data_IF_688932327053
#
_entry.id   IF_688932327053
#
_cell.length_a   1.000
_cell.length_b   1.000
_cell.length_c   1.000
_cell.angle_alpha   90.00
_cell.angle_beta   90.00
_cell.angle_gamma   90.00
#
_symmetry.space_group_name_H-M   'P 1'
#
loop_
_entity.id
_entity.type
_entity.pdbx_description
1 polymer ?
#
# COMPACT_ATOMS: atom_id res chain seq x y z
N UNK A 1 20.34 3.11 3.25
CA UNK A 1 21.33 3.83 2.94
C UNK A 1 22.11 4.65 2.92
N UNK A 2 21.89 6.02 3.81
CA UNK A 2 22.64 6.99 4.64
C UNK A 2 23.64 6.02 5.46
N UNK A 3 23.69 5.23 6.11
CA UNK A 3 24.70 3.91 6.60
C UNK A 3 25.32 3.16 5.77
N UNK A 4 25.44 3.64 4.21
CA UNK A 4 25.83 3.18 3.57
C UNK A 4 25.60 1.63 2.50
N UNK A 5 24.65 0.68 3.62
CA UNK A 5 24.37 -0.23 2.85
C UNK A 5 23.64 -0.84 1.54
N UNK A 6 23.98 -1.37 1.38
CA UNK A 6 23.13 -1.80 -0.21
C UNK A 6 21.94 -2.91 -0.63
N UNK A 7 21.26 -2.51 0.03
CA UNK A 7 20.04 -3.48 0.13
C UNK A 7 18.96 -3.85 -1.21
N UNK A 8 19.51 -4.35 -1.87
CA UNK A 8 18.98 -4.76 -3.30
C UNK A 8 17.23 -5.33 -3.47
N UNK A 9 17.15 -6.19 -2.05
CA UNK A 9 16.22 -6.82 -1.73
C UNK A 9 14.26 -5.69 -1.57
N UNK A 10 15.29 -4.72 -0.46
CA UNK A 10 14.30 -3.83 0.06
C UNK A 10 14.25 -2.69 -0.69
N UNK A 11 15.48 -2.38 -1.72
CA UNK A 11 15.02 -1.37 -2.57
C UNK A 11 14.05 -1.83 -3.85
N UNK A 12 14.14 -3.17 -4.18
CA UNK A 12 13.34 -3.66 -5.02
C UNK A 12 11.55 -3.52 -4.61
N UNK A 13 11.48 -3.66 -3.14
CA UNK A 13 10.21 -3.50 -2.48
C UNK A 13 9.77 -2.56 -2.45
N UNK A 14 10.82 -1.56 -1.78
CA UNK A 14 10.26 -0.14 -1.58
C UNK A 14 9.93 0.77 -3.29
N UNK A 15 10.39 0.62 -4.03
CA UNK A 15 9.83 0.75 -5.64
C UNK A 15 8.90 -0.07 -5.58
N UNK A 16 8.72 -0.83 -5.89
CA UNK A 16 7.24 -1.50 -6.44
C UNK A 16 6.21 -1.04 -5.45
N UNK A 17 6.13 -0.94 -4.25
CA UNK A 17 5.11 -0.20 -3.34
C UNK A 17 4.88 0.75 -3.53
N UNK A 18 5.91 1.96 -3.35
CA UNK A 18 5.72 3.38 -3.58
C UNK A 18 5.37 3.58 -4.87
N UNK A 19 5.98 3.04 -6.03
CA UNK A 19 5.11 3.57 -7.33
C UNK A 19 3.61 2.75 -7.73
N UNK A 20 3.50 1.71 -7.05
CA UNK A 20 2.19 1.45 -7.09
C UNK A 20 0.93 1.96 -6.04
N UNK A 21 1.30 1.77 -4.99
CA UNK A 21 0.64 2.72 -4.04
C UNK A 21 0.19 4.16 -4.70
N UNK A 22 1.80 4.79 -4.75
CA UNK A 22 1.15 6.35 -5.86
C UNK A 22 -0.43 5.98 -6.86
N UNK A 23 -0.34 4.69 -7.80
CA UNK A 23 -0.92 4.98 -8.67
C UNK A 23 -2.29 4.62 -7.94
N UNK A 24 -2.54 4.14 -6.85
CA UNK A 24 -3.74 3.64 -6.23
C UNK A 24 -3.99 5.16 -5.78
N UNK A 25 -3.07 6.13 -4.72
CA UNK A 25 -3.50 7.26 -4.61
C UNK A 25 -4.12 8.20 -5.24
N UNK A 26 -3.32 8.47 -6.06
CA UNK A 26 -3.69 9.47 -7.81
C UNK A 26 -4.86 8.62 -8.01
N UNK A 27 -5.37 7.44 -8.16
CA UNK A 27 -6.34 7.06 -8.92
C UNK A 27 -7.43 7.55 -7.99
N UNK A 28 -7.56 7.29 -6.52
CA UNK A 28 -8.40 7.61 -5.40
C UNK A 28 -8.86 9.06 -5.36
N UNK A 29 -7.36 9.92 -5.57
CA UNK A 29 -8.15 11.49 -5.41
C UNK A 29 -8.53 11.96 -6.71
N UNK A 30 -8.43 11.45 -7.70
CA UNK A 30 -8.82 11.84 -9.16
C UNK A 30 -10.52 11.27 -8.72
N UNK A 31 -10.83 9.97 -8.47
CA UNK A 31 -12.53 9.96 -8.45
C UNK A 31 -13.09 10.64 -6.74
N UNK A 32 -12.49 11.15 -6.13
CA UNK A 32 -13.04 12.22 -4.98
C UNK A 32 -12.88 13.33 -5.61
N UNK A 33 -12.03 13.82 -6.75
CA UNK A 33 -12.25 15.17 -7.42
C UNK A 33 -12.93 15.38 -8.49
N UNK A 34 -13.38 14.07 -9.17
CA UNK A 34 -13.94 14.13 -10.09
C UNK A 34 -14.30 14.59 -11.40
N UNK A 35 -14.96 15.26 -12.09
CA UNK A 35 -14.70 15.89 -13.48
C UNK A 35 -13.74 17.23 -13.16
N UNK A 36 -13.26 17.36 -12.27
CA UNK A 36 -11.69 18.86 -11.96
C UNK A 36 -10.34 17.90 -12.16
N UNK A 37 -10.48 16.85 -12.08
CA UNK A 37 -9.41 15.53 -11.94
C UNK A 37 -9.14 15.24 -13.45
N UNK A 38 -9.90 15.41 -14.66
CA UNK A 38 -10.58 14.90 -16.14
C UNK A 38 -9.45 16.28 -16.53
N UNK A 39 -10.33 17.49 -16.37
CA UNK A 39 -10.04 18.54 -17.21
C UNK A 39 -8.38 18.49 -17.33
N UNK A 40 -7.72 19.30 -17.91
CA UNK A 40 -5.90 19.39 -17.89
C UNK A 40 -6.30 20.95 -17.70
N UNK A 41 -6.41 21.93 -16.70
CA UNK A 41 -6.05 23.24 -16.11
C UNK A 41 -5.64 23.53 -15.63
N UNK A 42 -4.99 25.04 -15.03
CA UNK A 42 -4.43 25.47 -14.01
C UNK A 42 -4.91 24.50 -12.72
N UNK A 43 -6.60 24.91 -12.02
CA UNK A 43 -6.90 23.92 -11.18
C UNK A 43 -6.59 22.54 -11.30
N UNK A 44 -5.90 21.55 -11.96
CA UNK A 44 -6.15 19.98 -11.96
C UNK A 44 -4.38 19.84 -11.48
N UNK A 45 -3.97 19.60 -10.48
CA UNK A 45 -3.24 19.11 -9.79
C UNK A 45 -2.61 17.80 -9.77
N UNK A 46 -3.65 16.88 -10.53
CA UNK A 46 -3.21 15.09 -9.91
C UNK A 46 -3.22 14.90 -11.48
N UNK A 47 -3.70 15.73 -13.13
CA UNK A 47 -3.42 15.36 -14.17
C UNK A 47 -2.37 14.84 -14.23
N UNK A 48 -1.08 15.65 -13.90
CA UNK A 48 0.29 15.56 -14.57
C UNK A 48 0.74 14.44 -13.64
N UNK A 49 0.80 13.68 -12.90
CA UNK A 49 1.35 13.50 -11.45
C UNK A 49 0.24 11.41 -12.19
N UNK A 50 -0.67 11.83 -12.62
CA UNK A 50 -1.22 10.61 -13.45
C UNK A 50 -0.90 10.14 -14.79
N UNK A 51 -0.46 10.85 -15.46
CA UNK A 51 0.58 10.57 -16.77
C UNK A 51 1.72 10.52 -16.20
N UNK A 52 2.12 10.34 -15.28
CA UNK A 52 3.82 10.23 -14.77
C UNK A 52 3.86 9.07 -14.28
N UNK A 53 2.54 8.31 -13.89
CA UNK A 53 2.69 7.05 -13.25
C UNK A 53 3.27 5.58 -14.00
N UNK A 54 3.56 5.40 -15.35
CA UNK A 54 3.47 4.50 -16.58
C UNK A 54 5.15 4.95 -16.44
N UNK A 55 5.69 5.90 -16.58
CA UNK A 55 6.96 6.00 -15.66
C UNK A 55 7.68 5.21 -14.83
N UNK A 56 7.12 5.47 -13.91
CA UNK A 56 7.68 5.28 -12.44
C UNK A 56 7.20 3.65 -12.59
N UNK A 57 6.59 3.47 -13.04
CA UNK A 57 5.96 1.61 -12.83
C UNK A 57 6.71 0.76 -13.73
N UNK A 58 7.50 1.44 -15.01
CA UNK A 58 8.46 0.97 -15.58
C UNK A 58 9.82 1.15 -16.21
N UNK A 59 10.47 2.32 -15.46
CA UNK A 59 11.62 2.63 -15.15
C UNK A 59 12.30 2.01 -14.39
N UNK A 60 13.32 1.66 -14.41
CA UNK A 60 14.53 1.11 -12.87
C UNK A 60 13.99 -0.23 -12.60
N UNK A 61 13.41 -1.23 -13.71
CA UNK A 61 13.13 -2.41 -13.90
C UNK A 61 11.20 -1.98 -13.76
N UNK A 62 11.02 -2.98 -14.31
CA UNK A 62 9.04 -3.03 -14.63
C UNK A 62 8.69 -3.45 -13.43
N UNK A 63 7.29 -3.10 -12.73
CA UNK A 63 7.04 -3.80 -11.25
C UNK A 63 6.89 -4.97 -11.72
N UNK A 64 6.44 -5.55 -12.69
CA UNK A 64 5.81 -7.18 -12.93
C UNK A 64 7.12 -7.92 -13.02
N UNK A 65 8.98 -7.72 -13.63
CA UNK A 65 9.53 -8.28 -13.47
C UNK A 65 10.14 -8.18 -11.85
N UNK A 66 10.27 -7.09 -11.39
CA UNK A 66 10.62 -6.67 -9.77
C UNK A 66 10.08 -8.18 -8.96
N UNK A 67 8.67 -7.70 -9.32
CA UNK A 67 7.70 -8.36 -7.75
C UNK A 67 8.03 -9.89 -8.34
N UNK A 68 7.98 -10.70 -10.00
CA UNK A 68 8.04 -12.15 -10.31
C UNK A 68 9.35 -12.63 -10.02
N UNK A 69 10.58 -11.87 -10.02
CA UNK A 69 12.18 -12.76 -10.03
C UNK A 69 12.99 -12.00 -9.56
N UNK A 70 12.72 -10.75 -8.96
CA UNK A 70 13.75 -10.00 -7.95
C UNK A 70 13.52 -9.86 -6.68
N UNK A 71 12.52 -9.58 -5.98
CA UNK A 71 12.05 -9.71 -4.84
C UNK A 71 11.84 -10.92 -4.00
N UNK A 72 11.76 -12.29 -4.60
CA UNK A 72 11.49 -13.66 -4.24
C UNK A 72 13.01 -14.11 -4.36
N UNK A 73 13.24 -14.33 -5.82
CA UNK A 73 13.88 -15.32 -6.12
C UNK A 73 15.03 -15.77 -5.72
N UNK A 74 15.53 -13.92 -6.16
CA UNK A 74 17.21 -13.52 -5.65
C UNK A 74 17.25 -13.11 -4.30
N UNK A 75 16.15 -12.62 -3.64
CA UNK A 75 15.79 -12.60 -2.26
C UNK A 75 16.62 -14.08 -1.37
N UNK A 76 15.80 -14.97 -2.13
CA UNK A 76 15.67 -16.52 -1.69
C UNK A 76 17.58 -16.99 -1.66
N UNK A 77 17.82 -17.19 -2.60
CA UNK A 77 19.20 -17.40 -2.86
C UNK A 77 20.01 -16.88 -1.86
N UNK A 78 20.15 -15.44 -1.58
CA UNK A 78 21.12 -14.80 -0.54
C UNK A 78 20.59 -14.96 0.52
N UNK A 79 19.15 -14.69 1.18
CA UNK A 79 19.19 -14.79 2.34
C UNK A 79 19.04 -16.14 3.00
N UNK A 80 18.71 -16.81 2.63
CA UNK A 80 18.38 -18.22 3.03
C UNK A 80 19.61 -19.09 3.41
N UNK A 81 19.65 -19.38 4.83
CA UNK A 81 21.15 -19.86 5.36
C UNK A 81 21.81 -21.22 4.62
N UNK A 82 20.94 -21.87 4.04
CA UNK A 82 21.64 -22.79 3.37
C UNK A 82 22.01 -22.81 1.89
N UNK A 83 21.05 -22.13 1.03
CA UNK A 83 20.65 -22.22 -0.09
C UNK A 83 22.15 -21.79 -1.03
N UNK A 84 22.86 -20.91 -0.65
CA UNK A 84 23.89 -20.58 -2.00
C UNK A 84 24.93 -21.34 -1.17
N UNK A 85 24.88 -22.13 -0.02
CA UNK A 85 26.15 -22.97 0.46
C UNK A 85 25.73 -24.50 -0.57
N UNK A 86 24.45 -24.49 -0.54
CA UNK A 86 24.39 -25.80 -1.60
C UNK A 86 24.63 -25.67 -3.22
N UNK A 87 24.39 -24.67 -3.59
CA UNK A 87 24.80 -24.22 -4.60
C UNK A 87 26.21 -24.23 -5.27
N UNK A 88 27.05 -23.13 -4.50
CA UNK A 88 28.28 -23.09 -4.16
C UNK A 88 29.26 -24.58 -4.16
N UNK A 89 28.26 -25.79 -3.32
CA UNK A 89 29.05 -26.37 -2.95
C UNK A 89 29.05 -27.85 -4.45
N UNK A 90 27.84 -27.51 -4.71
CA UNK A 90 27.35 -28.13 -5.99
C UNK A 90 28.32 -27.39 -7.76
N UNK A 91 28.22 -26.31 -7.75
CA UNK A 91 29.24 -26.24 -8.60
C UNK A 91 31.07 -25.56 -8.48
N UNK A 92 31.33 -26.40 -7.19
CA UNK A 92 32.88 -26.47 -7.19
C UNK A 92 33.47 -28.14 -7.95
N UNK A 93 34.61 -28.29 -7.63
CA UNK A 93 35.34 -28.87 -8.67
C UNK A 93 35.02 -30.55 -7.61
N UNK A 94 34.96 -31.35 -8.93
CA UNK A 94 34.40 -32.87 -8.51
C UNK A 94 35.31 -33.88 -7.29
N UNK A 95 35.49 -33.45 -6.32
CA UNK A 95 36.26 -33.72 -5.10
C UNK A 95 35.22 -34.14 -3.53
N UNK A 96 36.00 -35.26 -3.05
CA UNK A 96 35.74 -35.62 -2.11
C UNK A 96 35.31 -34.31 -0.76
N UNK A 97 35.49 -33.31 -0.94
CA UNK A 97 35.88 -32.05 0.33
C UNK A 97 34.52 -31.33 -0.43
N UNK A 98 33.65 -31.39 -1.94
CA UNK A 98 32.49 -30.20 -2.33
C UNK A 98 31.95 -31.48 -2.07
N UNK A 99 31.96 -32.96 -1.56
CA UNK A 99 30.77 -33.59 -1.64
C UNK A 99 30.53 -33.48 -0.27
N UNK A 100 31.18 -33.27 0.61
CA UNK A 100 31.31 -33.73 2.01
C UNK A 100 30.35 -32.09 2.50
N UNK A 101 31.10 -30.88 1.83
CA UNK A 101 30.02 -29.89 2.29
C UNK A 101 28.89 -29.49 1.62
N UNK A 102 28.88 -30.19 0.54
CA UNK A 102 27.19 -30.48 0.27
C UNK A 102 25.94 -31.46 0.90
N UNK A 103 26.53 -32.30 0.98
CA UNK A 103 26.31 -33.41 2.17
C UNK A 103 25.12 -32.47 3.41
N UNK A 104 26.72 -31.62 4.16
CA UNK A 104 26.22 -30.99 5.29
C UNK A 104 25.37 -29.74 4.78
N UNK A 105 25.23 -28.65 3.87
CA UNK A 105 24.61 -28.40 3.90
C UNK A 105 23.07 -28.68 3.60
N UNK A 106 23.01 -29.71 2.84
CA UNK A 106 21.82 -30.34 2.63
C UNK A 106 21.00 -30.68 3.31
N UNK A 107 21.62 -31.53 4.39
CA UNK A 107 21.06 -31.79 5.71
C UNK A 107 20.87 -31.20 6.79
N UNK A 108 21.32 -30.21 6.43
CA UNK A 108 21.28 -28.52 7.25
C UNK A 108 19.94 -28.13 7.25
N UNK A 109 19.83 -28.26 5.63
CA UNK A 109 18.33 -27.18 4.87
C UNK A 109 17.09 -28.17 5.46
N UNK A 110 17.71 -29.54 5.22
CA UNK A 110 16.54 -30.14 5.36
C UNK A 110 16.26 -30.39 7.29
N UNK A 111 17.41 -30.37 8.08
CA UNK A 111 16.75 -30.16 9.73
C UNK A 111 16.25 -28.37 9.73
N UNK A 112 16.23 -27.38 8.96
CA UNK A 112 16.14 -26.26 8.80
C UNK A 112 14.60 -26.23 8.70
N UNK A 113 14.63 -26.88 7.64
CA UNK A 113 12.39 -26.93 7.30
C UNK A 113 11.96 -28.02 7.98
N UNK A 114 12.41 -28.90 8.98
CA UNK A 114 11.63 -29.43 9.80
C UNK A 114 11.58 -28.75 11.14
N UNK A 115 12.39 -27.52 11.53
CA UNK A 115 12.50 -26.72 12.73
C UNK A 115 11.20 -25.82 12.39
N UNK A 116 11.35 -25.45 10.81
CA UNK A 116 10.71 -24.44 10.48
C UNK A 116 8.66 -24.88 10.43
N UNK A 117 8.85 -26.37 9.29
CA UNK A 117 7.63 -27.24 9.81
C UNK A 117 6.83 -27.03 11.07
N UNK A 118 7.85 -27.35 12.30
CA UNK A 118 7.19 -27.95 13.81
C UNK A 118 6.71 -26.01 14.19
N UNK A 119 7.90 -25.48 14.18
CA UNK A 119 7.84 -23.54 14.53
C UNK A 119 6.29 -23.74 14.18
N UNK A 120 6.24 -23.72 12.76
CA UNK A 120 5.24 -22.91 11.65
C UNK A 120 3.37 -23.86 12.46
N UNK A 121 3.22 -24.90 12.68
CA UNK A 121 2.37 -25.66 13.28
C UNK A 121 1.55 -25.40 14.87
N UNK A 122 3.45 -25.29 15.76
CA UNK A 122 2.68 -24.73 17.02
C UNK A 122 2.72 -23.37 16.92
N UNK A 123 3.10 -22.16 15.97
CA UNK A 123 2.38 -21.29 16.08
C UNK A 123 0.88 -20.81 15.56
N UNK A 124 0.64 -21.63 14.66
CA UNK A 124 -0.76 -22.24 14.44
C UNK A 124 -1.44 -22.61 14.74
N UNK A 125 -1.08 -23.89 15.81
CA UNK A 125 -2.27 -24.07 16.65
C UNK A 125 -2.28 -23.31 18.03
N UNK A 126 -1.99 -22.35 18.25
CA UNK A 126 -1.85 -21.30 19.43
C UNK A 126 -2.37 -19.86 19.08
N UNK A 127 -2.36 -20.05 17.53
CA UNK A 127 -2.53 -18.41 17.28
C UNK A 127 -1.66 -17.56 17.56
N UNK A 128 -0.43 -18.22 17.36
CA UNK A 128 0.92 -16.89 18.02
C UNK A 128 1.24 -17.31 19.02
N UNK A 129 0.24 -16.98 20.16
CA UNK A 129 0.05 -17.03 21.60
C UNK A 129 1.28 -17.32 22.26
N UNK A 130 2.25 -18.22 21.74
CA UNK A 130 3.30 -19.57 22.25
C UNK A 130 4.74 -18.38 22.29
N UNK A 131 4.73 -17.45 21.52
CA UNK A 131 5.61 -16.88 21.06
C UNK A 131 5.89 -15.58 22.09
N UNK A 132 7.00 -14.47 22.01
CA UNK A 132 7.22 -13.40 22.82
C UNK A 132 6.91 -12.81 22.19
N UNK A 133 6.83 -11.38 22.40
CA UNK A 133 6.80 -10.20 21.60
C UNK A 133 7.83 -9.61 22.06
N UNK A 134 8.18 -8.96 21.40
CA UNK A 134 9.74 -7.63 22.08
C UNK A 134 9.33 -6.34 22.62
N UNK A 135 8.04 -6.03 22.88
CA UNK A 135 7.33 -4.91 23.56
C UNK A 135 5.69 -5.54 24.03
N UNK A 136 5.70 -4.94 25.00
CA UNK A 136 4.39 -4.99 25.56
C UNK A 136 3.50 -4.24 25.44
N UNK A 137 1.98 -3.94 25.70
CA UNK A 137 1.30 -3.31 25.37
C UNK A 137 0.58 -3.38 24.32
N UNK A 138 -0.63 -2.65 23.50
CA UNK A 138 -1.37 -2.96 22.49
C UNK A 138 -0.89 -3.35 20.78
N UNK A 139 0.37 -3.11 20.48
CA UNK A 139 1.22 -3.59 19.45
C UNK A 139 1.26 -5.31 19.81
N UNK A 140 1.87 -5.83 21.08
CA UNK A 140 2.56 -6.68 21.10
C UNK A 140 1.76 -8.07 20.09
N UNK A 141 0.14 -8.12 19.88
CA UNK A 141 -0.29 -9.39 19.29
C UNK A 141 0.08 -9.21 18.24
N UNK A 142 0.30 -8.18 17.70
CA UNK A 142 0.92 -8.05 16.47
C UNK A 142 2.02 -8.62 16.03
N UNK A 143 3.14 -8.14 16.62
CA UNK A 143 4.78 -8.93 16.72
C UNK A 143 4.37 -10.60 16.70
N UNK A 144 3.37 -10.96 17.67
CA UNK A 144 3.28 -12.49 17.79
C UNK A 144 2.57 -12.87 16.13
N UNK A 145 1.59 -12.23 15.69
CA UNK A 145 1.17 -12.28 14.36
C UNK A 145 2.09 -12.68 13.44
N UNK A 146 2.94 -11.88 13.68
CA UNK A 146 4.03 -11.41 11.91
C UNK A 146 4.74 -12.60 12.62
N UNK A 147 4.80 -13.07 13.78
CA UNK A 147 6.32 -13.97 13.65
C UNK A 147 5.92 -15.18 13.67
N UNK A 148 4.57 -15.48 13.42
CA UNK A 148 3.40 -16.59 12.90
C UNK A 148 3.28 -16.53 11.47
N UNK A 149 2.88 -15.66 11.10
CA UNK A 149 3.32 -15.30 9.62
C UNK A 149 4.59 -15.64 8.76
N UNK A 150 5.89 -14.81 9.47
CA UNK A 150 7.40 -15.27 9.22
C UNK A 150 7.33 -17.08 9.08
N UNK A 151 7.07 -17.44 10.09
CA UNK A 151 7.36 -19.15 10.32
C UNK A 151 6.71 -19.70 8.87
N UNK A 152 5.08 -19.26 8.71
CA UNK A 152 4.51 -19.73 7.87
C UNK A 152 5.09 -19.63 6.75
N UNK A 153 5.64 -18.70 6.18
CA UNK A 153 6.11 -18.43 4.46
C UNK A 153 7.65 -18.56 4.63
N UNK A 154 8.91 -18.88 6.19
CA UNK A 154 9.81 -19.62 5.72
C UNK A 154 9.81 -21.44 5.47
N UNK A 155 8.53 -21.74 5.92
CA UNK A 155 8.22 -23.08 5.96
C UNK A 155 7.89 -23.09 4.22
N UNK A 156 7.12 -22.40 3.60
CA UNK A 156 6.44 -22.32 2.20
C UNK A 156 7.04 -22.19 1.31
N UNK A 157 8.22 -21.31 1.59
CA UNK A 157 9.73 -20.90 0.72
C UNK A 157 10.16 -22.00 0.36
N UNK A 158 11.02 -23.01 1.82
CA UNK A 158 12.11 -23.98 1.80
C UNK A 158 11.00 -24.90 1.05
N UNK A 159 9.57 -25.77 1.35
CA UNK A 159 9.19 -26.32 0.85
C UNK A 159 9.11 -26.17 -1.15
N UNK A 160 9.20 -25.07 -1.48
CA UNK A 160 9.41 -24.51 -2.20
C UNK A 160 10.31 -24.64 -3.46
N UNK A 161 11.40 -24.47 -2.19
CA UNK A 161 12.76 -24.50 -2.85
C UNK A 161 13.05 -25.90 -3.30
N UNK A 162 12.67 -27.29 -2.58
CA UNK A 162 12.96 -28.02 -2.26
C UNK A 162 12.83 -28.85 -3.70
N UNK A 163 11.60 -28.66 -3.56
CA UNK A 163 10.56 -29.31 -4.47
C UNK A 163 10.78 -28.97 -5.91
N UNK A 164 10.97 -27.63 -6.16
CA UNK A 164 11.19 -27.04 -7.10
C UNK A 164 12.96 -27.42 -8.24
N UNK A 165 13.82 -26.95 -6.91
CA UNK A 165 14.85 -26.74 -7.03
C UNK A 165 15.19 -25.21 -8.39
N UNK A 166 16.02 -25.94 -9.28
CA UNK A 166 16.24 -24.92 -10.26
C UNK A 166 15.32 -24.56 -11.52
N UNK A 167 14.10 -25.20 -11.25
CA UNK A 167 12.74 -25.09 -12.01
C UNK A 167 11.72 -23.68 -11.70
N UNK A 168 12.68 -23.36 -10.20
CA UNK A 168 11.62 -22.48 -9.58
C UNK A 168 11.76 -20.87 -10.43
N UNK A 169 12.92 -20.62 -10.91
CA UNK A 169 12.89 -19.43 -11.76
C UNK A 169 11.56 -19.47 -12.92
N UNK A 170 11.13 -20.44 -13.36
CA UNK A 170 10.19 -20.50 -14.27
C UNK A 170 8.44 -20.38 -13.89
N UNK A 171 8.88 -20.17 -12.78
CA UNK A 171 7.08 -20.26 -11.80
C UNK A 171 7.02 -18.94 -11.20
N UNK A 172 7.27 -18.11 -12.16
CA UNK A 172 7.48 -16.60 -11.98
C UNK A 172 5.70 -15.89 -11.40
N UNK A 173 4.56 -16.82 -11.44
CA UNK A 173 2.85 -16.55 -11.06
C UNK A 173 3.15 -17.01 -9.23
N UNK A 174 4.04 -17.72 -8.91
CA UNK A 174 4.48 -18.35 -7.60
C UNK A 174 5.30 -17.84 -6.93
N UNK A 175 6.29 -17.31 -7.79
CA UNK A 175 7.07 -16.22 -7.35
C UNK A 175 6.69 -15.26 -6.61
N UNK A 176 5.70 -14.31 -7.49
CA UNK A 176 5.28 -13.09 -7.29
C UNK A 176 4.08 -12.59 -5.97
N UNK A 177 3.66 -14.19 -5.71
CA UNK A 177 2.89 -14.72 -4.56
C UNK A 177 3.64 -14.27 -3.21
N UNK A 178 4.90 -14.98 -3.15
CA UNK A 178 6.10 -14.83 -2.58
C UNK A 178 6.35 -13.51 -2.12
N UNK A 179 6.78 -12.61 -3.33
CA UNK A 179 7.01 -11.35 -3.18
C UNK A 179 5.95 -10.73 -2.76
N UNK A 180 4.65 -10.64 -3.00
CA UNK A 180 3.59 -9.94 -2.06
C UNK A 180 3.30 -10.19 -0.80
N UNK A 181 3.25 -11.65 0.11
CA UNK A 181 3.91 -12.02 1.04
C UNK A 181 4.91 -11.23 2.06
N UNK A 182 6.39 -11.61 1.36
CA UNK A 182 7.28 -10.72 1.55
C UNK A 182 7.52 -9.15 1.71
N UNK A 183 6.29 -8.80 0.65
CA UNK A 183 6.53 -7.01 0.86
C UNK A 183 5.66 -6.72 2.05
N UNK A 184 4.61 -7.65 2.56
CA UNK A 184 3.65 -7.21 3.79
C UNK A 184 4.48 -7.69 5.00
N UNK A 185 5.29 -8.65 5.00
CA UNK A 185 5.93 -9.09 6.40
C UNK A 185 6.80 -7.76 6.47
N UNK A 186 7.48 -6.89 5.29
CA UNK A 186 8.43 -5.78 5.84
C UNK A 186 7.61 -4.76 5.93
N UNK A 187 6.36 -4.52 5.37
CA UNK A 187 5.67 -3.57 5.57
C UNK A 187 5.18 -3.55 6.95
N UNK A 188 4.78 -4.21 7.49
CA UNK A 188 4.16 -4.52 8.94
C UNK A 188 5.28 -4.37 9.72
N UNK A 189 6.51 -4.83 9.41
CA UNK A 189 7.73 -4.91 10.48
C UNK A 189 7.87 -3.66 10.41
N UNK A 190 8.49 -2.99 9.44
CA UNK A 190 8.89 -2.00 9.67
C UNK A 190 7.62 -0.48 10.09
N UNK A 191 6.32 -0.15 9.93
CA UNK A 191 5.24 0.03 10.90
C UNK A 191 5.41 -0.09 12.08
N UNK A 192 5.71 -1.34 12.77
CA UNK A 192 6.23 -1.43 14.02
C UNK A 192 7.48 -1.00 14.53
N UNK A 193 8.30 -1.14 13.38
CA UNK A 193 10.04 -0.73 14.24
C UNK A 193 10.12 1.11 14.15
N UNK A 194 8.98 1.94 13.17
CA UNK A 194 8.71 3.27 12.99
C UNK A 194 8.08 3.74 14.39
N UNK A 195 6.84 2.90 14.51
CA UNK A 195 6.05 3.71 15.90
C UNK A 195 6.93 2.89 17.36
N UNK A 196 7.93 2.18 17.07
CA UNK A 196 8.58 2.36 18.56
C UNK A 196 9.72 3.54 18.47
N UNK A 197 10.00 3.82 17.09
CA UNK A 197 11.17 5.35 17.20
C UNK A 197 10.56 6.28 16.89
N UNK A 198 9.12 6.34 17.17
CA UNK A 198 8.17 7.53 16.95
C UNK A 198 7.87 7.61 18.71
N UNK A 199 8.73 6.84 19.64
CA UNK A 199 8.59 6.20 21.22
C UNK A 199 7.10 6.46 21.41
N UNK A 200 6.42 5.45 19.93
CA UNK A 200 4.79 4.43 20.10
C UNK A 200 3.85 6.08 21.09
N UNK A 201 3.71 6.57 19.78
CA UNK A 201 2.33 7.70 20.07
C UNK A 201 0.96 7.21 20.37
N UNK A 202 0.09 7.12 21.37
CA UNK A 202 -1.10 6.13 21.25
C UNK A 202 -2.05 7.03 20.13
N UNK A 203 -1.88 7.72 19.83
CA UNK A 203 -2.69 8.59 18.37
C UNK A 203 -2.89 8.13 17.43
N UNK A 204 -1.63 7.97 17.49
CA UNK A 204 -1.47 6.47 15.60
C UNK A 204 -1.53 5.60 15.86
N UNK A 205 -2.08 4.90 16.95
CA UNK A 205 -2.38 3.26 16.84
C UNK A 205 -3.26 2.62 16.10
N UNK A 206 -4.94 4.06 15.37
CA UNK A 206 -5.38 3.50 14.54
C UNK A 206 -4.61 3.44 13.05
N UNK A 207 -3.67 4.12 12.88
CA UNK A 207 -2.55 3.94 11.54
C UNK A 207 -2.01 2.65 11.77
N UNK A 208 -1.42 2.55 12.44
CA UNK A 208 -0.94 1.40 13.09
C UNK A 208 -1.45 -0.03 12.62
N UNK A 209 -2.62 0.18 13.50
CA UNK A 209 -3.78 -1.11 13.52
C UNK A 209 -4.07 -1.49 11.94
N UNK A 210 -4.55 -0.47 11.24
CA UNK A 210 -4.92 -0.27 9.60
C UNK A 210 -3.56 -1.52 8.85
N UNK A 211 -2.69 -0.21 9.45
CA UNK A 211 -1.67 -1.21 8.06
C UNK A 211 -1.57 -2.42 8.50
N UNK A 212 -1.05 -2.91 9.80
CA UNK A 212 -1.11 -4.55 9.76
C UNK A 212 -2.14 -5.40 9.96
N UNK A 213 -3.48 -4.74 10.06
CA UNK A 213 -4.25 -5.56 9.58
C UNK A 213 -4.52 -6.07 8.20
N UNK A 214 -4.34 -5.02 7.23
CA UNK A 214 -3.98 -4.90 5.96
C UNK A 214 -3.31 -6.00 5.69
N UNK A 215 -2.16 -5.96 6.06
CA UNK A 215 -0.77 -6.85 5.87
C UNK A 215 -0.71 -8.13 6.15
N UNK A 216 -1.25 -8.09 7.27
CA UNK A 216 -1.92 -9.74 7.65
C UNK A 216 -2.44 -10.04 6.46
N UNK A 217 -3.85 -9.78 6.20
CA UNK A 217 -4.39 -10.17 5.16
C UNK A 217 -3.97 -10.22 3.96
N UNK A 218 -3.19 -9.85 3.53
CA UNK A 218 -2.88 -9.53 2.13
C UNK A 218 -1.39 -10.83 2.46
N UNK A 219 -0.79 -11.10 3.64
CA UNK A 219 -0.16 -12.11 3.92
C UNK A 219 -0.64 -13.41 3.63
N UNK A 220 -2.22 -13.48 4.29
CA UNK A 220 -2.67 -14.70 4.43
C UNK A 220 -3.10 -15.09 3.38
N UNK A 221 -3.71 -14.21 2.74
CA UNK A 221 -4.52 -14.36 1.14
C UNK A 221 -3.09 -14.95 0.09
N UNK A 222 -1.95 -14.46 -0.07
CA UNK A 222 -0.72 -14.75 -0.85
C UNK A 222 -0.34 -16.30 -0.49
N UNK A 223 -0.17 -16.40 1.00
CA UNK A 223 0.53 -17.94 1.15
C UNK A 223 -0.68 -19.22 1.11
N UNK A 224 -1.86 -18.65 1.36
CA UNK A 224 -3.16 -19.00 0.92
C UNK A 224 -3.33 -19.78 -0.35
N UNK A 225 -3.17 -18.76 -1.58
CA UNK A 225 -2.74 -19.07 -3.16
C UNK A 225 -1.59 -19.72 -3.32
N UNK A 226 -0.18 -19.60 -2.58
CA UNK A 226 0.66 -20.69 -3.14
C UNK A 226 0.41 -21.84 -2.56
N UNK A 227 -0.25 -22.61 -1.65
CA UNK A 227 -1.06 -23.09 -0.99
C UNK A 227 -1.86 -23.98 -2.06
N UNK A 228 -2.55 -23.29 -2.43
CA UNK A 228 -3.40 -24.25 -3.19
C UNK A 228 -2.78 -24.18 -4.77
N UNK A 229 -2.22 -23.63 -5.07
CA UNK A 229 -1.41 -23.81 -6.45
C UNK A 229 -0.14 -24.56 -6.31
N UNK A 230 0.01 -24.77 -5.33
CA UNK A 230 1.64 -25.94 -4.82
C UNK A 230 1.59 -26.88 -6.12
N UNK A 231 3.22 -26.62 -6.37
CA UNK A 231 3.27 -27.43 -7.78
C UNK A 231 3.43 -29.24 -7.59
N UNK A 232 3.44 -29.53 -6.31
CA UNK A 232 3.22 -31.22 -5.76
C UNK A 232 1.98 -31.42 -5.43
N UNK A 233 0.96 -32.22 -6.33
CA UNK A 233 -0.41 -32.94 -5.99
C UNK A 233 -0.48 -33.40 -3.95
N UNK A 234 -1.16 -32.83 -3.11
CA UNK A 234 -1.37 -33.14 -2.13
C UNK A 234 -0.55 -32.64 -1.05
N UNK A 235 0.42 -31.69 -1.40
CA UNK A 235 1.68 -31.42 -0.24
C UNK A 235 1.17 -30.54 -0.05
N UNK A 236 0.41 -29.32 -0.73
CA UNK A 236 -0.33 -28.08 -0.25
C UNK A 236 -1.38 -28.03 0.65
N UNK A 237 -2.02 -29.44 0.32
CA UNK A 237 -2.93 -29.96 1.64
C UNK A 237 -2.32 -29.99 3.29
N UNK A 238 -1.04 -30.63 3.03
CA UNK A 238 -0.58 -31.34 4.09
C UNK A 238 0.06 -29.47 4.38
N UNK A 239 0.74 -29.00 3.84
CA UNK A 239 1.42 -28.10 4.17
C UNK A 239 0.65 -26.60 4.97
N UNK A 240 -1.12 -26.54 4.31
CA UNK A 240 -2.46 -26.10 4.82
C UNK A 240 -2.35 -26.01 6.08
N UNK A 241 -2.65 -27.86 6.20
CA UNK A 241 -2.83 -28.47 7.33
C UNK A 241 -1.46 -27.45 8.79
N UNK A 242 -0.42 -27.81 8.16
CA UNK A 242 0.66 -26.76 9.32
C UNK A 242 0.71 -25.72 9.63
N UNK A 243 0.30 -24.25 8.92
CA UNK A 243 0.60 -23.30 8.60
C UNK A 243 -0.63 -22.81 8.90
N UNK A 244 -2.35 -23.57 8.54
CA UNK A 244 -3.23 -22.91 8.70
C UNK A 244 -4.42 -24.08 9.45
N UNK A 245 -3.84 -24.68 10.11
CA UNK A 245 -4.79 -25.51 10.99
C UNK A 245 -6.43 -25.25 11.13
N UNK A 246 -7.00 -24.33 11.49
CA UNK A 246 -7.70 -23.45 11.77
C UNK A 246 -8.50 -22.57 10.57
N UNK A 247 -7.62 -22.61 9.30
CA UNK A 247 -8.17 -21.80 8.36
C UNK A 247 -7.86 -20.56 8.22
N UNK A 248 -8.54 -19.29 7.67
CA UNK A 248 -7.62 -17.88 7.51
C UNK A 248 -8.56 -16.89 8.78
N UNK A 249 -7.49 -16.79 10.03
CA UNK A 249 -7.91 -15.89 10.78
C UNK A 249 -7.95 -14.62 10.54
N UNK A 250 -7.22 -13.94 9.66
CA UNK A 250 -7.05 -12.40 9.09
C UNK A 250 -7.99 -12.07 8.31
N UNK A 251 -9.10 -11.28 9.04
CA UNK A 251 -10.16 -10.40 8.09
C UNK A 251 -9.46 -9.58 7.87
N UNK A 252 -9.75 -8.18 6.53
CA UNK A 252 -9.51 -7.11 6.26
C UNK A 252 -9.87 -5.93 7.74
N UNK A 253 -9.18 -4.76 7.78
CA UNK A 253 -9.23 -3.31 8.62
C UNK A 253 -10.81 -3.67 9.17
N UNK A 254 -10.90 -3.69 10.27
CA UNK A 254 -12.31 -3.25 10.86
C UNK A 254 -13.38 -1.72 10.33
N UNK A 255 -14.10 -1.51 9.90
CA UNK A 255 -14.92 -0.37 9.70
C UNK A 255 -14.78 0.24 10.59
N UNK A 256 -14.34 0.15 12.21
CA UNK A 256 -14.17 0.99 13.18
C UNK A 256 -12.72 1.62 13.30
N UNK A 257 -12.10 0.61 12.72
CA UNK A 257 -10.32 0.76 12.48
C UNK A 257 -10.61 2.12 11.56
N UNK A 258 -10.94 1.59 10.13
CA UNK A 258 -11.11 2.34 8.97
C UNK A 258 -11.48 3.79 9.44
N UNK A 259 -12.50 3.79 10.28
CA UNK A 259 -13.37 5.12 10.67
C UNK A 259 -12.67 6.27 11.30
N UNK A 260 -11.69 5.54 12.09
CA UNK A 260 -10.68 6.14 13.32
C UNK A 260 -10.13 6.50 12.37
N UNK A 261 -9.35 5.72 11.81
CA UNK A 261 -7.83 6.38 10.32
C UNK A 261 -8.46 7.42 9.67
N UNK A 262 -10.07 7.42 9.19
CA UNK A 262 -10.48 8.37 8.06
C UNK A 262 -11.10 10.03 9.10
N UNK A 263 -11.02 9.87 10.47
CA UNK A 263 -11.03 11.06 11.64
C UNK A 263 -10.01 11.57 12.09
N UNK A 264 -8.62 10.84 11.57
CA UNK A 264 -7.46 11.44 11.69
C UNK A 264 -6.82 12.44 10.73
N UNK A 265 -6.93 12.01 9.56
CA UNK A 265 -7.02 12.39 8.14
C UNK A 265 -7.47 13.98 8.05
N UNK A 266 -8.91 13.82 8.92
CA UNK A 266 -9.73 14.72 7.79
C UNK A 266 -10.05 15.57 9.57
N UNK A 267 -8.82 15.82 10.29
CA UNK A 267 -8.50 16.63 11.55
C UNK A 267 -6.89 17.15 11.15
N UNK A 268 -6.76 18.94 12.04
CA UNK A 268 -5.42 18.97 11.95
C UNK A 268 -5.02 18.24 13.74
N UNK A 269 -3.72 17.36 13.50
CA UNK A 269 -3.46 16.43 14.70
C UNK A 269 -2.20 16.22 14.22
N UNK A 270 -1.58 15.78 15.22
CA UNK A 270 0.02 15.36 15.50
C UNK A 270 0.71 14.18 14.36
N UNK A 271 -0.61 13.19 14.25
CA UNK A 271 -0.68 12.31 13.48
C UNK A 271 -0.40 12.11 12.34
N UNK A 272 -1.37 12.90 11.79
CA UNK A 272 -1.42 14.06 10.15
C UNK A 272 -0.18 14.37 9.79
N UNK A 273 0.60 14.97 11.01
CA UNK A 273 1.83 16.25 11.03
C UNK A 273 2.91 15.00 10.27
N UNK A 274 2.93 14.18 11.52
CA UNK A 274 4.16 12.98 11.26
C UNK A 274 3.77 12.35 10.13
N UNK A 275 2.05 12.25 9.40
CA UNK A 275 2.40 10.97 8.40
C UNK A 275 2.88 12.18 7.20
N UNK A 276 2.79 13.29 7.21
CA UNK A 276 2.61 13.86 5.83
C UNK A 276 4.49 14.68 6.57
N UNK A 277 5.06 14.45 7.19
CA UNK A 277 6.22 14.95 7.44
C UNK A 277 6.93 14.87 6.32
N UNK A 278 7.90 15.96 5.84
CA UNK A 278 8.68 15.98 4.26
C UNK A 278 8.32 15.99 3.35
N UNK A 279 7.13 15.76 3.10
CA UNK A 279 6.02 16.28 1.86
C UNK A 279 6.27 18.17 1.88
N UNK A 280 6.13 18.16 0.99
CA UNK A 280 6.27 19.77 0.10
C UNK A 280 4.10 20.37 0.66
N UNK A 281 4.51 21.12 0.77
CA UNK A 281 2.73 21.27 1.23
C UNK A 281 2.73 22.84 0.90
N UNK A 282 2.26 23.36 -0.34
CA UNK A 282 2.32 24.53 -0.81
C UNK A 282 1.23 25.86 -0.11
N UNK A 283 1.99 26.86 0.63
CA UNK A 283 1.13 28.40 0.95
C UNK A 283 1.02 29.14 -0.17
N UNK A 284 1.18 29.10 -1.07
CA UNK A 284 0.89 29.73 -2.35
C UNK A 284 -0.45 28.99 -2.56
N UNK A 285 -1.01 30.48 -3.73
CA UNK A 285 -2.09 30.48 -4.17
C UNK A 285 -2.48 29.58 -5.57
N UNK A 286 -1.50 28.59 -5.41
CA UNK A 286 -2.03 27.28 -6.55
C UNK A 286 -2.70 26.00 -6.04
N UNK A 287 -3.01 25.38 -6.87
CA UNK A 287 -4.24 24.39 -7.02
C UNK A 287 -4.13 23.47 -5.81
N UNK A 288 -2.62 23.50 -5.56
CA UNK A 288 -2.52 22.37 -4.56
C UNK A 288 -2.79 23.35 -2.73
N UNK A 289 -2.36 24.40 -2.75
CA UNK A 289 -2.51 25.73 -1.56
C UNK A 289 -3.80 25.72 -1.22
N UNK A 290 -4.62 26.00 -2.36
CA UNK A 290 -6.01 25.77 -2.43
C UNK A 290 -6.65 24.95 -1.79
N UNK A 291 -6.48 23.79 -1.72
CA UNK A 291 -6.73 22.73 -0.91
C UNK A 291 -6.02 22.29 0.18
N UNK A 292 -5.37 22.78 0.81
CA UNK A 292 -4.82 23.06 1.79
C UNK A 292 -5.83 23.92 2.84
N UNK A 293 -5.66 25.24 2.35
CA UNK A 293 -6.65 26.66 2.62
C UNK A 293 -7.81 25.94 2.77
N UNK A 294 -8.44 25.48 1.75
CA UNK A 294 -10.15 25.03 2.24
C UNK A 294 -9.71 24.37 3.13
N UNK A 295 -9.30 23.54 3.43
CA UNK A 295 -9.08 21.69 4.45
C UNK A 295 -9.34 22.62 5.70
N UNK A 296 -8.30 23.86 5.94
CA UNK A 296 -8.04 24.06 7.12
C UNK A 296 -9.40 25.13 7.91
N UNK A 297 -10.26 25.99 6.51
CA UNK A 297 -11.22 26.72 6.50
C UNK A 297 -12.61 25.93 6.97
N UNK A 298 -12.27 25.11 6.25
CA UNK A 298 -13.36 23.85 7.25
C UNK A 298 -13.28 23.10 8.37
N UNK A 299 -12.51 23.19 9.00
CA UNK A 299 -12.14 22.48 10.05
C UNK A 299 -12.58 24.15 11.03
N UNK A 300 -11.98 25.11 10.94
CA UNK A 300 -12.36 26.50 11.55
C UNK A 300 -13.86 26.43 11.51
N UNK A 301 -14.48 26.33 10.29
CA UNK A 301 -15.99 26.89 10.31
C UNK A 301 -16.87 25.64 10.65
N UNK A 302 -16.66 24.35 11.23
CA UNK A 302 -17.36 23.14 11.68
C UNK A 302 -18.57 23.58 12.81
N UNK A 303 -17.95 24.21 13.92
CA UNK A 303 -19.15 24.09 14.56
C UNK A 303 -19.94 24.84 14.24
N UNK A 304 -19.86 26.47 13.35
CA UNK A 304 -20.75 27.07 13.20
C UNK A 304 -21.58 26.50 12.24
N UNK A 305 -20.92 25.76 10.82
CA UNK A 305 -21.88 24.81 9.97
C UNK A 305 -23.10 24.01 10.72
N UNK A 306 -22.42 22.85 11.87
CA UNK A 306 -23.57 22.16 12.25
C UNK A 306 -24.82 23.03 13.54
N UNK A 307 -24.05 24.41 14.00
CA UNK A 307 -25.32 25.15 14.90
C UNK A 307 -26.22 25.11 13.65
N UNK A 308 -25.56 26.19 12.78
CA UNK A 308 -26.45 25.96 11.51
C UNK A 308 -27.88 24.96 10.83
N UNK A 309 -26.97 23.77 10.96
CA UNK A 309 -27.80 22.67 10.59
C UNK A 309 -28.67 22.21 11.26
N UNK A 310 -28.00 22.03 12.97
CA UNK A 310 -28.85 21.63 14.01
C UNK A 310 -30.01 22.65 14.41
N UNK A 311 -30.20 24.00 14.05
CA UNK A 311 -31.18 24.93 14.37
C UNK A 311 -32.02 24.86 13.04
N UNK A 312 -31.37 25.07 11.67
CA UNK A 312 -32.28 25.31 10.56
C UNK A 312 -32.78 24.08 9.81
N UNK A 313 -31.99 22.74 10.16
CA UNK A 313 -32.20 21.63 9.59
C UNK A 313 -31.79 21.15 8.10
N UNK A 314 -31.01 22.30 7.33
CA UNK A 314 -30.59 22.23 6.29
C UNK A 314 -28.62 22.40 6.28
N UNK A 315 -28.23 20.85 5.99
CA UNK A 315 -26.61 21.52 5.47
C UNK A 315 -26.20 22.65 4.89
N UNK A 316 -25.23 23.06 5.36
CA UNK A 316 -24.37 24.43 4.32
C UNK A 316 -23.83 23.54 3.21
N UNK A 317 -23.73 24.42 2.16
CA UNK A 317 -23.15 23.91 1.07
C UNK A 317 -22.96 25.14 -0.09
N UNK A 318 -21.90 25.12 -0.54
CA UNK A 318 -21.46 26.10 -2.04
C UNK A 318 -22.98 26.55 -2.55
N UNK A 319 -23.85 26.34 -3.02
CA UNK A 319 -25.10 26.72 -3.46
C UNK A 319 -25.94 27.58 -2.59
N UNK A 320 -25.88 26.83 -0.97
CA UNK A 320 -26.66 27.46 -0.23
C UNK A 320 -26.66 28.36 1.19
N UNK A 321 -25.67 28.17 1.27
CA UNK A 321 -24.78 29.33 2.20
C UNK A 321 -24.73 30.39 2.77
N UNK A 322 -24.88 31.11 1.33
CA UNK A 322 -25.24 32.73 1.46
C UNK A 322 -26.78 32.84 2.54
N UNK A 323 -27.86 31.91 1.83
CA UNK A 323 -28.85 32.07 2.44
C UNK A 323 -29.01 31.75 4.08
N UNK A 324 -28.61 30.76 3.93
CA UNK A 324 -28.54 29.58 5.57
C UNK A 324 -27.44 30.69 6.55
N UNK A 325 -26.68 31.15 6.25
CA UNK A 325 -25.71 32.28 7.16
C UNK A 325 -26.31 33.54 7.14
N UNK A 326 -27.15 34.08 6.46
CA UNK A 326 -27.92 35.05 6.90
C UNK A 326 -29.48 34.91 7.76
N UNK A 327 -30.32 33.76 7.75
CA UNK A 327 -30.96 33.11 8.42
C UNK A 327 -30.41 32.61 9.88
N UNK A 328 -28.93 32.15 9.90
CA UNK A 328 -28.44 31.55 10.60
C UNK A 328 -28.17 33.19 12.03
N UNK A 329 -27.44 34.19 11.46
CA UNK A 329 -27.22 35.63 12.05
C UNK A 329 -28.48 35.86 12.47
N UNK A 330 -29.73 36.38 11.51
CA UNK A 330 -30.59 36.64 11.90
C UNK A 330 -31.66 35.88 13.47
N UNK A 331 -31.58 34.48 13.02
CA UNK A 331 -32.12 34.00 14.33
C UNK A 331 -31.17 34.04 15.62
N UNK A 332 -29.82 34.57 15.82
CA UNK A 332 -28.76 34.65 16.71
C UNK A 332 -28.40 33.36 16.80
N UNK A 333 -27.99 32.54 15.83
CA UNK A 333 -28.31 31.05 15.98
C UNK A 333 -26.39 30.86 16.17
N UNK A 334 -25.41 31.71 14.78
CA UNK A 334 -24.30 32.19 15.39
C UNK A 334 -23.99 33.88 15.17
N UNK A 335 -22.73 34.14 15.43
CA UNK A 335 -22.30 35.40 15.28
C UNK A 335 -21.37 35.95 14.21
N UNK A 336 -21.27 36.79 13.59
CA UNK A 336 -20.65 37.83 12.49
C UNK A 336 -19.56 37.26 12.29
N UNK A 337 -18.47 36.67 13.23
CA UNK A 337 -17.39 36.48 12.59
C UNK A 337 -17.24 35.14 12.43
N UNK A 338 -18.38 33.88 13.27
CA UNK A 338 -18.17 32.86 12.66
C UNK A 338 -19.19 32.62 11.64
N UNK A 339 -20.74 33.35 10.68
CA UNK A 339 -20.90 33.74 9.64
C UNK A 339 -19.95 34.10 8.43
N UNK A 340 -18.53 34.63 9.01
CA UNK A 340 -17.38 35.04 7.87
C UNK A 340 -17.05 33.85 7.65
N UNK A 341 -16.58 33.34 8.87
CA UNK A 341 -15.74 31.96 8.35
C UNK A 341 -16.44 30.79 7.87
N UNK A 342 -17.63 30.75 7.76
CA UNK A 342 -18.28 30.02 7.10
C UNK A 342 -18.50 30.14 5.76
N UNK A 343 -18.87 32.00 5.44
CA UNK A 343 -18.44 32.36 3.83
C UNK A 343 -17.33 31.69 3.59
N UNK A 344 -15.75 32.08 3.99
CA UNK A 344 -14.82 31.90 3.15
C UNK A 344 -14.26 30.20 2.99
N UNK A 345 -15.13 29.69 4.40
CA UNK A 345 -14.84 28.06 4.03
C UNK A 345 -15.74 27.69 2.95
N UNK A 346 -16.87 28.08 2.54
CA UNK A 346 -17.60 27.98 1.37
C UNK A 346 -17.30 28.21 0.00
N UNK A 347 -16.54 29.60 -0.02
CA UNK A 347 -15.84 30.18 -0.92
C UNK A 347 -14.46 29.35 -1.55
N UNK A 348 -13.58 29.37 -0.06
CA UNK A 348 -12.57 28.15 -0.84
C UNK A 348 -12.88 26.93 -0.99
N UNK A 349 -13.73 26.38 -0.74
CA UNK A 349 -14.26 24.85 -1.36
C UNK A 349 -14.65 25.09 -2.71
N UNK A 350 -15.39 26.06 -2.88
CA UNK A 350 -15.83 26.48 -4.28
C UNK A 350 -14.92 26.32 -4.87
N UNK A 351 -13.86 27.24 -5.27
CA UNK A 351 -12.24 27.24 -5.81
C UNK A 351 -11.72 26.08 -5.67
N UNK A 352 -12.17 24.95 -4.75
CA UNK A 352 -11.36 23.24 -4.78
C UNK A 352 -12.29 22.85 -6.06
N UNK A 353 -13.60 22.85 -5.88
CA UNK A 353 -14.25 21.92 -6.50
C UNK A 353 -14.20 22.20 -8.08
N UNK A 354 -14.05 24.07 -8.32
CA UNK A 354 -14.14 23.96 -9.62
C UNK A 354 -13.40 23.76 -10.90
N UNK A 355 -14.28 23.78 -11.97
CA UNK A 355 -13.47 22.68 -12.61
C UNK A 355 -13.09 23.67 -13.89
N UNK A 356 -12.17 23.69 -14.35
CA UNK A 356 -11.36 24.10 -15.58
C UNK A 356 -12.20 24.17 -16.89
N UNK A 357 -12.70 25.60 -17.37
CA UNK A 357 -13.67 25.68 -18.69
C UNK A 357 -12.78 26.28 -19.16
N UNK A 358 -12.36 26.26 -20.73
CA UNK A 358 -11.87 26.73 -22.08
C UNK A 358 -12.80 27.23 -23.00
N UNK A 359 -12.52 28.09 -23.63
CA UNK A 359 -13.66 28.89 -24.63
C UNK A 359 -13.41 27.76 -26.15
N UNK A 360 -14.13 27.51 -26.63
CA UNK A 360 -14.05 26.72 -27.83
C UNK A 360 -12.76 27.49 -28.71
N UNK A 361 -12.50 28.96 -28.42
CA UNK A 361 -11.32 29.86 -29.37
C UNK A 361 -9.86 29.31 -29.04
N UNK A 362 -9.95 28.64 -27.40
CA UNK A 362 -8.51 28.49 -27.10
C UNK A 362 -8.34 26.80 -27.22
N UNK A 363 -8.81 26.07 -28.21
CA UNK A 363 -8.61 24.86 -28.49
C UNK A 363 -8.14 24.89 -29.71
N UNK A 364 -6.88 24.59 -29.83
CA UNK A 364 -5.99 24.36 -31.10
C UNK A 364 -6.42 23.31 -32.03
N UNK A 365 -6.84 23.66 -33.45
CA UNK A 365 -7.10 22.50 -34.37
C UNK A 365 -8.81 22.48 -34.49
N UNK A 366 -9.48 22.90 -33.68
CA UNK A 366 -11.02 23.06 -33.37
C UNK A 366 -11.27 22.87 -35.08
N UNK A 367 -10.81 24.43 -35.67
CA UNK A 367 -11.58 24.78 -37.56
C UNK A 367 -10.85 23.94 -38.13
N UNK A 368 -9.96 22.47 -38.05
CA UNK A 368 -9.48 21.45 -39.15
C UNK A 368 -10.61 20.94 -39.15
N UNK A 369 -10.82 19.88 -40.23
CA UNK A 369 -12.01 19.31 -40.41
C UNK A 369 -11.23 18.02 -40.05
N UNK A 370 -12.63 17.19 -40.09
CA UNK A 370 -11.98 16.06 -38.90
C UNK A 370 -10.87 15.14 -39.40
N UNK A 371 -10.24 14.79 -38.37
CA UNK A 371 -9.15 13.90 -38.92
C UNK A 371 -9.81 12.23 -39.34
N UNK A 372 -9.18 12.25 -40.78
CA UNK A 372 -9.59 10.98 -41.00
C UNK A 372 -8.28 10.29 -40.92
N UNK A 373 -8.99 8.73 -40.01
CA UNK A 373 -7.67 7.65 -39.63
C UNK A 373 -7.20 7.46 -40.75
N UNK A 374 -5.67 7.14 -40.29
CA UNK A 374 -5.11 6.62 -41.70
C UNK A 374 -5.44 5.06 -41.83
N UNK A 375 -6.78 4.98 -41.82
CA UNK A 375 -6.70 3.45 -42.54
C UNK A 375 -6.26 3.13 -43.66
N UNK A 376 -5.06 2.34 -43.59
CA UNK A 376 -4.13 1.71 -44.81
C UNK A 376 -4.96 1.26 -45.71
N UNK A 377 -4.70 1.13 -47.26
CA UNK A 377 -5.56 0.79 -48.00
C UNK A 377 -5.33 -0.47 -47.71
N UNK A 378 -6.17 -1.95 -47.94
CA UNK A 378 -5.87 -3.25 -47.59
C UNK A 378 -5.64 -3.33 -49.36
N UNK A 379 -4.80 -3.56 -50.14
CA UNK A 379 -3.95 -3.92 -50.87
C UNK A 379 -4.74 -5.37 -51.48
N UNK A 380 -5.34 -4.94 -52.34
CA UNK A 380 -6.35 -6.50 -53.01
C UNK A 380 -5.20 -6.96 -53.73
N UNK A 381 -4.15 -8.12 -53.07
CA UNK A 381 -3.28 -8.79 -53.60
C UNK A 381 -4.50 -9.81 -54.69
N UNK A 382 -5.30 -9.32 -55.64
CA UNK A 382 -5.34 -10.27 -56.69
C UNK A 382 -4.36 -11.20 -57.44
N UNK A 383 -3.82 -11.79 -57.31
CA UNK A 383 -2.87 -12.89 -58.32
C UNK A 383 -3.32 -14.44 -57.60
#
# INVERSE_FOLDING_TARGET
LDEGEKPSVLSAILKYQLTEGNRETINDAMDIHGGKAIIQGPNNYLAHSYKALPVAITVEGANILTRSLIIFGQGAIRAHPWLLKEMQAAQGPANSQARRDFDHALFSHAGFTISNAVRALMLGLSFGWTTRAPVAGKTARYYRQLTRMSAAFALLADAVLLTLGGKFKFKESLSGRFADALIHLYLASATLKKFVDDDSPEEDLPLVSWAIEDSLHTIQNSLHDILRNFPVPGLGGLLRLLVFPFGRPYGTPLDETSTAVASLLMSENESRDRLTHGVYLSDADDAAGRVAHAFHLVLESREAEQAIRNALGESVSVDNYAELVRRAVESGVINEEQARLVRLAQEAAAKVIAVDDFPKTRIEGFEQPAFKPALRPVEEEVA
#
